data_IF_108968471223
#
_entry.id   IF_108968471223
#
_cell.length_a   1.000
_cell.length_b   1.000
_cell.length_c   1.000
_cell.angle_alpha   90.00
_cell.angle_beta   90.00
_cell.angle_gamma   90.00
#
_symmetry.space_group_name_H-M   'P 1'
#
loop_
_entity.id
_entity.type
_entity.pdbx_description
1 polymer ?
#
# COMPACT_ATOMS: atom_id res chain seq x y z
N UNK A 1 3.03 -13.18 5.05
CA UNK A 1 1.55 -12.38 4.36
C UNK A 1 1.80 -11.53 3.37
N UNK A 2 1.05 -11.18 2.32
CA UNK A 2 1.19 -10.05 1.43
C UNK A 2 0.08 -8.55 1.64
N UNK A 3 1.21 -7.91 1.70
CA UNK A 3 -0.11 -6.24 2.19
C UNK A 3 -0.65 -6.53 0.71
N UNK A 4 -2.27 -5.51 1.53
CA UNK A 4 -3.34 -5.20 0.33
C UNK A 4 -3.13 -4.13 0.62
N UNK A 5 -3.15 -3.79 -1.14
CA UNK A 5 -3.10 -2.05 -1.27
C UNK A 5 -4.39 -2.27 -2.45
N UNK A 6 -5.60 -1.28 -1.47
CA UNK A 6 -6.94 -0.60 -1.77
C UNK A 6 -6.91 0.37 -2.62
N UNK A 7 -7.23 -0.05 -3.69
CA UNK A 7 -7.38 1.05 -4.57
C UNK A 7 -9.04 2.10 -5.15
N UNK A 8 -8.61 2.98 -4.56
CA UNK A 8 -10.00 3.98 -4.22
C UNK A 8 -10.05 5.40 -5.31
N UNK A 9 -11.20 5.62 -5.78
CA UNK A 9 -11.48 7.04 -6.60
C UNK A 9 -12.63 6.54 -7.63
N UNK A 10 -13.25 7.90 -7.58
CA UNK A 10 -14.74 8.31 -8.33
C UNK A 10 -14.36 7.90 -9.67
N UNK A 11 -16.21 7.39 -10.24
CA UNK A 11 -15.59 7.11 -12.10
C UNK A 11 -14.65 8.04 -13.07
N UNK A 12 -14.22 7.70 -14.02
CA UNK A 12 -13.58 8.47 -14.88
C UNK A 12 -12.42 8.89 -14.35
N UNK A 13 -11.86 9.09 -13.19
CA UNK A 13 -10.51 9.44 -12.89
C UNK A 13 -9.10 8.64 -13.30
N UNK A 14 -9.48 7.57 -14.10
CA UNK A 14 -7.99 6.61 -14.54
C UNK A 14 -8.17 5.71 -13.49
N UNK A 15 -8.51 5.29 -12.62
CA UNK A 15 -8.20 4.23 -11.87
C UNK A 15 -8.74 3.12 -11.99
N UNK A 16 -9.02 2.18 -13.27
CA UNK A 16 -9.20 0.96 -13.77
C UNK A 16 -7.96 1.81 -14.96
N UNK A 17 -7.33 2.40 -15.53
CA UNK A 17 -5.96 2.65 -16.08
C UNK A 17 -4.92 2.03 -15.13
N UNK A 18 -4.93 2.96 -14.11
CA UNK A 18 -3.91 2.97 -12.98
C UNK A 18 -3.55 1.51 -12.08
N UNK A 19 -5.08 0.76 -12.16
CA UNK A 19 -4.83 -0.61 -11.59
C UNK A 19 -4.14 -1.65 -12.47
N UNK A 20 -4.37 -1.47 -14.20
CA UNK A 20 -4.14 -2.08 -15.16
C UNK A 20 -2.28 -1.77 -15.43
N UNK A 21 -2.05 -0.49 -15.19
CA UNK A 21 -0.57 -0.38 -15.43
C UNK A 21 0.40 -0.54 -14.05
N UNK A 22 -0.19 -0.69 -13.34
CA UNK A 22 0.38 -1.04 -11.52
C UNK A 22 0.41 -2.19 -11.93
N UNK A 23 -0.61 -3.31 -12.43
CA UNK A 23 -0.39 -4.71 -12.20
C UNK A 23 0.38 -5.21 -13.41
N UNK A 24 1.38 -6.14 -12.98
CA UNK A 24 2.67 -7.03 -14.10
C UNK A 24 1.80 -7.83 -14.90
N UNK A 25 0.81 -7.88 -15.80
CA UNK A 25 0.13 -9.20 -16.66
C UNK A 25 1.36 -10.41 -17.02
N UNK A 26 2.96 -9.94 -17.17
CA UNK A 26 3.64 -10.82 -18.10
C UNK A 26 4.37 -11.77 -16.58
N UNK A 27 3.86 -12.15 -15.65
CA UNK A 27 3.56 -12.85 -15.23
C UNK A 27 3.41 -14.28 -15.11
N UNK A 28 3.38 -15.25 -15.62
CA UNK A 28 2.31 -16.51 -15.78
C UNK A 28 1.69 -16.82 -14.99
N UNK A 29 0.24 -16.95 -14.67
CA UNK A 29 -0.82 -17.81 -14.19
C UNK A 29 -0.24 -19.00 -14.12
N UNK A 30 0.50 -19.54 -12.89
CA UNK A 30 1.17 -20.42 -12.55
C UNK A 30 2.47 -20.99 -11.32
N UNK A 31 2.75 -19.76 -10.76
CA UNK A 31 3.80 -20.09 -9.76
C UNK A 31 2.94 -20.13 -8.11
N UNK A 32 1.65 -20.01 -8.23
CA UNK A 32 1.26 -19.83 -6.65
C UNK A 32 -0.24 -20.96 -6.45
N UNK A 33 -0.05 -21.83 -5.61
CA UNK A 33 -1.20 -22.54 -5.32
C UNK A 33 -2.29 -21.94 -5.17
N UNK A 34 -2.58 -20.88 -5.16
CA UNK A 34 -3.97 -20.06 -4.65
C UNK A 34 -3.84 -18.49 -5.20
N UNK A 35 -4.02 -18.99 -6.14
CA UNK A 35 -4.52 -17.18 -6.64
C UNK A 35 -6.13 -17.31 -7.01
N UNK A 36 -6.69 -16.45 -6.24
CA UNK A 36 -8.11 -16.34 -5.86
C UNK A 36 -8.51 -15.85 -7.02
N UNK A 37 -9.64 -16.41 -8.00
CA UNK A 37 -10.44 -15.91 -8.83
C UNK A 37 -10.89 -15.10 -8.18
N UNK A 38 -10.77 -13.78 -7.67
CA UNK A 38 -11.37 -12.52 -7.50
C UNK A 38 -10.98 -11.43 -8.64
N UNK A 39 -11.75 -10.91 -9.61
CA UNK A 39 -11.25 -10.25 -10.87
C UNK A 39 -11.40 -8.82 -10.09
N UNK A 40 -10.91 -8.48 -9.14
CA UNK A 40 -10.92 -7.36 -8.42
C UNK A 40 -9.68 -7.30 -7.77
N UNK A 41 -8.87 -8.41 -7.82
CA UNK A 41 -7.54 -8.20 -6.96
C UNK A 41 -6.52 -8.57 -7.69
N UNK A 42 -5.99 -8.04 -7.89
CA UNK A 42 -4.92 -7.98 -9.26
C UNK A 42 -3.25 -8.17 -8.08
N UNK A 43 -2.13 -8.79 -9.11
CA UNK A 43 -0.86 -8.96 -8.41
C UNK A 43 0.28 -7.58 -8.83
N UNK A 44 0.71 -6.70 -8.29
CA UNK A 44 1.22 -5.57 -8.08
C UNK A 44 2.68 -5.95 -7.79
N UNK A 45 3.78 -4.87 -7.69
CA UNK A 45 4.80 -5.11 -6.81
C UNK A 45 5.48 -3.37 -6.52
N UNK A 46 6.81 -3.45 -5.48
CA UNK A 46 7.29 -2.77 -4.79
C UNK A 46 8.56 -2.61 -5.40
N UNK A 47 9.23 -1.79 -5.48
CA UNK A 47 10.68 -1.55 -6.06
C UNK A 47 11.63 -1.43 -4.67
N UNK A 48 12.61 -2.67 -4.53
CA UNK A 48 13.73 -2.50 -3.51
C UNK A 48 14.91 -2.87 -3.98
N UNK A 49 15.90 -2.11 -4.00
CA UNK A 49 17.36 -2.00 -4.19
C UNK A 49 17.98 -3.68 -3.69
N UNK A 50 18.12 -4.78 -4.80
CA UNK A 50 18.55 -5.60 -4.01
C UNK A 50 19.76 -5.50 -3.72
N UNK A 51 20.15 -6.70 -2.43
CA UNK A 51 20.65 -6.57 -1.22
C UNK A 51 21.98 -7.29 -2.40
N UNK A 52 21.61 -8.22 -3.36
CA UNK A 52 22.60 -9.46 -4.08
C UNK A 52 24.12 -8.65 -4.63
N UNK A 53 24.08 -7.78 -5.48
CA UNK A 53 25.02 -7.48 -5.85
C UNK A 53 26.42 -6.96 -4.53
N UNK A 54 25.65 -6.35 -3.56
CA UNK A 54 26.58 -5.97 -2.40
C UNK A 54 27.33 -7.19 -1.71
N UNK A 55 27.14 -8.44 -2.51
CA UNK A 55 27.77 -10.20 -2.32
C UNK A 55 28.15 -10.64 -3.10
N UNK A 56 28.67 -10.04 -4.21
CA UNK A 56 29.15 -10.63 -5.83
C UNK A 56 28.21 -11.30 -6.49
N UNK A 57 26.77 -11.62 -5.43
CA UNK A 57 26.22 -12.59 -6.11
C UNK A 57 24.63 -11.80 -6.89
N UNK A 58 24.41 -13.18 -7.90
CA UNK A 58 23.31 -12.36 -8.68
C UNK A 58 22.00 -13.46 -8.15
N UNK A 59 20.57 -12.05 -8.08
CA UNK A 59 19.85 -12.78 -7.23
C UNK A 59 19.05 -13.44 -8.20
N UNK A 60 18.39 -15.03 -8.06
CA UNK A 60 17.24 -15.60 -8.53
C UNK A 60 15.92 -15.69 -7.66
N UNK A 61 15.35 -14.74 -8.10
CA UNK A 61 14.10 -15.01 -6.87
C UNK A 61 13.30 -15.50 -7.17
N UNK A 62 12.83 -16.70 -5.88
CA UNK A 62 11.72 -17.23 -6.21
C UNK A 62 10.40 -17.02 -6.12
N UNK A 63 10.21 -15.25 -6.43
CA UNK A 63 8.80 -14.64 -6.39
C UNK A 63 9.16 -13.31 -6.66
N UNK A 64 8.72 -13.19 -7.77
CA UNK A 64 8.44 -11.41 -8.33
C UNK A 64 10.12 -11.81 -9.52
N UNK A 65 10.37 -10.48 -9.74
CA UNK A 65 11.49 -10.52 -10.52
C UNK A 65 12.88 -9.43 -10.22
N UNK A 66 14.32 -9.75 -10.51
CA UNK A 66 15.34 -8.81 -10.30
C UNK A 66 15.67 -8.14 -11.39
N UNK A 67 15.83 -6.88 -11.87
CA UNK A 67 16.58 -6.57 -12.67
C UNK A 67 17.09 -5.37 -12.58
N UNK A 68 18.22 -5.52 -12.86
CA UNK A 68 19.52 -4.49 -12.81
C UNK A 68 19.86 -4.02 -11.21
N UNK A 69 19.59 -4.71 -10.54
CA UNK A 69 19.91 -4.60 -9.74
C UNK A 69 18.32 -4.14 -8.38
N UNK A 70 17.75 -4.08 -8.96
CA UNK A 70 16.44 -3.80 -8.40
C UNK A 70 15.69 -4.77 -8.60
N UNK A 71 14.98 -5.06 -7.25
CA UNK A 71 14.12 -6.34 -7.13
C UNK A 71 12.71 -5.66 -6.80
N UNK A 72 11.57 -6.56 -7.21
CA UNK A 72 10.23 -6.15 -7.31
C UNK A 72 9.88 -7.49 -6.53
N UNK A 73 9.26 -6.64 -5.32
CA UNK A 73 8.70 -7.49 -4.46
C UNK A 73 7.16 -7.74 -4.44
N UNK A 74 6.39 -8.78 -4.37
CA UNK A 74 5.10 -8.48 -4.63
C UNK A 74 4.00 -7.88 -3.65
N UNK A 75 3.05 -7.21 -4.03
CA UNK A 75 1.89 -7.06 -3.17
C UNK A 75 0.42 -7.28 -3.70
N UNK A 76 -0.48 -7.44 -3.10
CA UNK A 76 -1.68 -7.11 -3.41
C UNK A 76 -2.27 -5.69 -3.55
N UNK A 77 -2.79 -5.59 -4.85
CA UNK A 77 -3.62 -4.35 -5.39
C UNK A 77 -5.01 -4.71 -5.78
N UNK A 78 -5.79 -4.17 -4.52
CA UNK A 78 -7.13 -4.16 -4.70
C UNK A 78 -8.37 -3.47 -5.69
N UNK A 79 -8.88 -3.49 -6.61
CA UNK A 79 -9.64 -2.48 -6.98
C UNK A 79 -10.69 -2.51 -6.35
N UNK A 80 -10.92 -1.13 -5.75
CA UNK A 80 -12.01 -1.22 -4.58
C UNK A 80 -13.07 -0.35 -5.16
N UNK A 81 -14.54 -1.15 -5.33
CA UNK A 81 -15.51 -0.08 -5.83
C UNK A 81 -15.53 1.24 -5.57
N UNK A 82 -16.18 2.28 -6.46
CA UNK A 82 -16.02 3.51 -6.20
C UNK A 82 -17.12 4.02 -5.10
N UNK A 83 -16.82 4.55 -4.33
CA UNK A 83 -18.28 5.18 -3.68
C UNK A 83 -19.01 6.19 -4.55
N UNK A 84 -19.73 5.93 -4.13
CA UNK A 84 -21.29 7.11 -4.94
C UNK A 84 -21.52 7.87 -3.41
N UNK A 85 -21.97 9.65 -4.00
CA UNK A 85 -22.23 9.97 -2.39
C UNK A 85 -23.59 9.20 -1.61
N UNK A 86 -23.30 9.47 -0.36
CA UNK A 86 -24.44 8.88 0.42
C UNK A 86 -24.30 7.03 0.80
N UNK A 87 -22.97 6.55 0.62
CA UNK A 87 -22.78 5.16 0.73
C UNK A 87 -23.04 4.93 1.86
N UNK A 88 -22.81 5.44 3.16
CA UNK A 88 -22.90 5.02 4.11
C UNK A 88 -25.04 4.80 4.59
N UNK A 89 -25.46 5.86 3.76
CA UNK A 89 -26.90 6.07 4.03
C UNK A 89 -27.70 4.70 3.57
N UNK A 90 -26.81 3.62 2.80
CA UNK A 90 -26.82 2.08 2.28
C UNK A 90 -27.52 2.19 0.89
N UNK A 91 -27.14 3.35 0.18
CA UNK A 91 -27.71 3.63 -1.22
C UNK A 91 -26.95 2.92 -2.54
N UNK A 92 -26.42 1.36 -1.82
CA UNK A 92 -26.41 0.19 -2.88
C UNK A 92 -24.79 -0.55 -2.45
N UNK A 93 -24.40 -0.32 -2.53
CA UNK A 93 -22.68 -0.62 -2.45
C UNK A 93 -21.76 -1.57 -1.16
N UNK A 94 -22.88 -0.74 -0.09
CA UNK A 94 -21.46 -0.51 1.46
C UNK A 94 -21.42 -2.05 1.65
N UNK A 95 -21.76 -2.64 1.71
CA UNK A 95 -21.23 -4.38 2.36
C UNK A 95 -20.42 -4.84 1.48
N UNK A 96 -20.27 -4.84 0.33
CA UNK A 96 -18.74 -5.30 -0.75
C UNK A 96 -17.69 -4.30 -0.71
N UNK A 97 -18.04 -3.32 -0.78
CA UNK A 97 -17.18 -2.13 -0.71
C UNK A 97 -16.36 -2.11 0.21
N UNK A 98 -17.18 -2.76 1.88
CA UNK A 98 -16.44 -2.50 2.80
C UNK A 98 -16.05 -3.56 3.32
N UNK A 99 -16.51 -4.92 2.72
CA UNK A 99 -15.62 -6.34 2.38
C UNK A 99 -13.76 -5.84 1.89
N UNK A 100 -14.39 -5.14 0.70
CA UNK A 100 -12.64 -5.02 0.23
C UNK A 100 -11.71 -4.09 0.36
N UNK A 101 -12.51 -2.86 1.50
CA UNK A 101 -12.23 -1.65 1.93
C UNK A 101 -11.54 -2.57 2.91
N UNK A 102 -12.15 -3.12 3.98
CA UNK A 102 -11.49 -4.25 5.42
C UNK A 102 -10.38 -4.63 4.84
N UNK A 103 -10.44 -5.69 3.75
CA UNK A 103 -9.21 -6.58 3.74
C UNK A 103 -7.88 -5.98 3.13
N UNK A 104 -8.05 -4.96 2.83
CA UNK A 104 -6.73 -3.27 2.43
C UNK A 104 -5.90 -2.98 3.70
N UNK A 105 -4.88 -3.05 3.90
CA UNK A 105 -4.08 -2.44 5.06
C UNK A 105 -3.40 -0.86 4.24
N UNK A 106 -3.82 -0.46 3.53
CA UNK A 106 -3.13 0.79 3.14
C UNK A 106 -4.07 1.77 1.16
N UNK A 107 -4.39 2.72 1.76
CA UNK A 107 -5.31 2.83 0.31
C UNK A 107 -4.37 3.67 -0.87
N UNK A 108 -4.70 3.56 -2.04
CA UNK A 108 -4.15 4.92 -2.70
C UNK A 108 -5.50 5.48 -3.18
N UNK A 109 -5.65 6.68 -3.13
CA UNK A 109 -6.93 7.10 -4.02
C UNK A 109 -6.36 7.98 -5.01
N UNK A 110 -7.05 7.36 -6.36
CA UNK A 110 -6.54 7.89 -7.40
C UNK A 110 -7.38 9.23 -8.15
N UNK A 111 -6.56 10.36 -7.39
CA UNK A 111 -7.36 11.74 -8.13
C UNK A 111 -7.69 12.86 -9.62
N UNK A 112 -8.52 12.84 -9.82
CA UNK A 112 -8.16 13.78 -11.20
C UNK A 112 -8.21 14.84 -10.71
N UNK A 113 -6.77 15.18 -11.13
CA UNK A 113 -5.82 16.64 -10.78
C UNK A 113 -6.62 17.64 -12.20
N UNK A 114 -6.94 17.07 -13.20
CA UNK A 114 -6.98 18.13 -14.30
C UNK A 114 -8.35 18.89 -14.07
N UNK A 115 -8.93 18.40 -13.28
CA UNK A 115 -10.63 19.00 -12.61
C UNK A 115 -11.36 19.02 -13.63
N UNK A 116 -11.75 18.05 -14.80
CA UNK A 116 -12.53 17.47 -16.06
C UNK A 116 -13.24 16.72 -15.74
N UNK A 117 -13.51 16.14 -14.87
CA UNK A 117 -14.52 15.12 -14.14
C UNK A 117 -14.92 15.66 -12.77
N UNK A 118 -16.59 15.86 -12.62
CA UNK A 118 -17.10 15.72 -11.31
C UNK A 118 -17.30 15.07 -10.47
N UNK A 119 -17.91 14.87 -9.23
CA UNK A 119 -18.12 13.51 -8.38
C UNK A 119 -18.70 12.19 -8.82
N UNK A 120 -19.49 12.75 -9.77
CA UNK A 120 -20.12 11.32 -10.67
C UNK A 120 -19.37 10.82 -11.13
N UNK A 121 -18.52 11.37 -11.79
CA UNK A 121 -17.15 11.18 -12.98
C UNK A 121 -18.07 11.94 -14.47
N UNK A 122 -18.73 12.61 -14.67
CA UNK A 122 -19.08 13.35 -15.85
C UNK A 122 -18.47 14.37 -16.14
N UNK A 123 -17.58 14.41 -17.07
CA UNK A 123 -17.13 15.73 -17.85
C UNK A 123 -17.75 17.19 -17.46
N UNK A 124 -16.54 17.99 -16.60
CA UNK A 124 -17.09 18.94 -16.17
C UNK A 124 -15.92 20.08 -16.63
N UNK A 125 -15.75 21.35 -15.97
CA UNK A 125 -15.04 22.21 -16.58
C UNK A 125 -14.70 23.27 -14.70
N UNK A 126 -13.35 23.11 -14.13
CA UNK A 126 -13.03 23.89 -13.23
C UNK A 126 -13.78 22.98 -11.65
N UNK A 127 -13.47 21.47 -12.12
CA UNK A 127 -13.87 20.85 -10.66
C UNK A 127 -12.70 20.69 -9.81
N UNK A 128 -12.92 21.20 -8.44
CA UNK A 128 -11.59 21.43 -7.62
C UNK A 128 -11.28 19.96 -7.77
N UNK A 129 -9.67 19.33 -7.53
CA UNK A 129 -9.94 18.05 -6.64
C UNK A 129 -9.71 17.86 -5.35
N UNK A 130 -9.57 18.59 -4.60
CA UNK A 130 -9.99 18.87 -3.37
C UNK A 130 -11.20 18.30 -3.03
N UNK A 131 -12.35 18.56 -3.46
CA UNK A 131 -13.66 18.35 -3.20
C UNK A 131 -13.84 16.25 -3.59
N UNK A 132 -12.74 15.73 -4.37
CA UNK A 132 -12.98 14.90 -4.53
C UNK A 132 -12.33 13.73 -3.40
N UNK A 133 -10.81 14.37 -2.27
CA UNK A 133 -10.33 14.04 -1.30
C UNK A 133 -10.82 14.39 -0.30
N UNK A 134 -11.84 15.25 -0.04
CA UNK A 134 -12.91 15.98 1.25
C UNK A 134 -13.59 14.77 0.89
N UNK A 135 -14.33 14.80 -0.11
CA UNK A 135 -15.93 13.37 -0.14
C UNK A 135 -15.36 11.80 0.11
N UNK A 136 -14.31 11.61 -0.43
CA UNK A 136 -13.48 10.20 0.04
C UNK A 136 -13.68 10.00 1.22
N UNK A 137 -12.50 11.61 2.43
CA UNK A 137 -12.52 11.24 3.81
C UNK A 137 -13.79 11.43 4.46
N UNK A 138 -14.78 12.15 4.12
CA UNK A 138 -15.76 12.29 5.09
C UNK A 138 -16.37 10.94 5.15
N UNK A 139 -17.05 10.36 3.45
CA UNK A 139 -17.88 9.02 3.35
C UNK A 139 -16.92 7.77 4.65
N UNK A 140 -15.74 7.91 4.69
CA UNK A 140 -15.06 7.35 5.38
C UNK A 140 -14.81 7.21 7.10
N UNK A 141 -15.07 8.68 6.91
CA UNK A 141 -15.20 8.92 8.78
C UNK A 141 -16.38 8.74 9.41
N UNK A 142 -17.73 9.19 8.94
CA UNK A 142 -18.75 8.78 8.92
C UNK A 142 -19.23 7.53 8.92
N UNK A 143 -18.65 6.67 7.77
CA UNK A 143 -18.17 5.09 8.19
C UNK A 143 -18.16 4.38 9.25
N UNK A 144 -16.77 4.92 9.75
CA UNK A 144 -15.69 4.76 11.04
C UNK A 144 -16.90 5.56 11.83
N UNK A 145 -17.66 6.41 12.51
CA UNK A 145 -18.70 6.62 13.69
C UNK A 145 -19.76 6.10 13.26
N UNK A 146 -19.90 5.46 12.28
CA UNK A 146 -21.71 4.45 12.64
C UNK A 146 -21.14 3.28 12.92
N UNK A 147 -20.06 2.34 12.61
CA UNK A 147 -19.16 1.17 13.47
C UNK A 147 -19.24 1.84 14.77
N UNK A 148 -18.44 2.74 15.27
CA UNK A 148 -17.93 3.03 16.36
C UNK A 148 -19.68 3.39 17.77
N UNK A 149 -20.14 3.73 16.96
CA UNK A 149 -21.66 4.07 17.78
C UNK A 149 -22.45 2.66 18.12
N UNK A 150 -22.26 2.17 17.33
CA UNK A 150 -23.18 0.79 17.50
C UNK A 150 -22.23 -0.41 18.14
N UNK A 151 -20.93 -0.10 18.57
CA UNK A 151 -19.98 -0.64 19.56
C UNK A 151 -20.32 0.27 20.91
N UNK A 152 -20.84 1.39 21.13
CA UNK A 152 -21.22 2.29 22.03
C UNK A 152 -22.83 1.79 22.52
N UNK A 153 -23.70 1.53 21.82
CA UNK A 153 -24.79 1.17 21.94
C UNK A 153 -24.55 -0.28 22.60
N UNK A 154 -23.73 -1.44 22.04
CA UNK A 154 -24.04 -2.54 22.62
C UNK A 154 -23.24 -2.35 24.12
N UNK A 155 -22.38 -1.59 23.96
CA UNK A 155 -22.01 -1.24 25.32
C UNK A 155 -22.86 -0.83 26.14
N UNK A 156 -23.94 0.26 25.79
CA UNK A 156 -24.46 0.40 26.81
C UNK A 156 -25.82 0.00 27.28
N UNK A 157 -25.72 -0.94 26.46
CA UNK A 157 -27.25 -1.92 26.20
C UNK A 157 -26.38 -3.23 27.58
N UNK A 158 -25.36 -3.96 27.19
CA UNK A 158 -25.20 -5.41 27.77
C UNK A 158 -24.72 -4.69 29.69
N UNK A 159 -25.20 -5.72 29.86
CA UNK A 159 -24.83 -5.51 31.85
C UNK A 159 -23.66 -6.03 32.31
N UNK A 160 -23.00 -4.70 32.65
CA UNK A 160 -21.55 -4.90 32.86
C UNK A 160 -21.53 -6.06 34.34
N UNK A 161 -20.66 -6.55 34.29
CA UNK A 161 -20.18 -6.57 35.20
C UNK A 161 -18.98 -6.23 35.63
N UNK A 162 -18.08 -6.07 36.82
CA UNK A 162 -17.39 -5.15 37.52
C UNK A 162 -15.70 -4.91 35.94
N UNK A 163 -15.81 -6.09 35.58
CA UNK A 163 -15.01 -6.04 34.56
C UNK A 163 -14.72 -5.54 33.19
N UNK A 164 -16.18 -4.85 32.67
CA UNK A 164 -16.31 -4.68 31.45
C UNK A 164 -15.20 -3.10 30.97
N UNK A 165 -14.52 -4.02 30.41
CA UNK A 165 -13.65 -2.62 29.33
C UNK A 165 -14.82 -1.84 27.88
N UNK A 166 -14.82 -0.64 27.70
CA UNK A 166 -15.18 -0.13 26.52
C UNK A 166 -14.39 -0.66 25.31
N UNK A 167 -12.63 -0.16 25.96
CA UNK A 167 -11.88 -0.90 24.92
C UNK A 167 -12.03 -2.24 24.39
N UNK A 168 -12.21 -2.95 24.57
CA UNK A 168 -12.57 -4.73 24.70
C UNK A 168 -14.05 -4.42 23.82
N UNK A 169 -15.10 -4.07 23.88
CA UNK A 169 -16.19 -4.24 23.34
C UNK A 169 -15.69 -3.13 21.81
N UNK A 170 -15.33 -2.15 22.04
CA UNK A 170 -15.19 -1.52 20.71
C UNK A 170 -13.95 -1.85 19.71
N UNK A 171 -12.75 -2.88 20.50
CA UNK A 171 -11.73 -3.87 19.74
C UNK A 171 -12.41 -4.71 19.36
N UNK A 172 -12.97 -5.41 19.88
CA UNK A 172 -14.14 -6.45 19.27
C UNK A 172 -15.13 -6.05 18.06
N UNK A 173 -16.07 -5.21 17.86
CA UNK A 173 -16.51 -4.37 17.32
C UNK A 173 -15.98 -3.65 15.65
N UNK A 174 -14.71 -3.55 15.88
CA UNK A 174 -13.99 -2.90 15.50
C UNK A 174 -12.75 -4.13 14.67
N UNK A 175 -12.87 -4.97 14.97
CA UNK A 175 -11.40 -6.72 14.92
C UNK A 175 -11.41 -6.49 13.59
N UNK A 176 -12.37 -6.21 12.31
CA UNK A 176 -12.07 -6.71 10.70
C UNK A 176 -11.12 -5.44 10.29
N UNK A 177 -10.98 -4.22 11.79
CA UNK A 177 -9.81 -3.37 10.69
C UNK A 177 -8.01 -3.31 11.38
N UNK A 178 -8.57 -4.94 11.99
CA UNK A 178 -6.95 -5.04 12.76
C UNK A 178 -6.21 -4.44 13.89
N UNK A 179 -7.99 -3.83 14.60
CA UNK A 179 -7.91 -3.73 16.01
C UNK A 179 -8.01 -4.15 17.15
N UNK A 180 -6.73 -3.93 18.17
CA UNK A 180 -6.62 -4.83 19.17
C UNK A 180 -7.24 -4.21 20.25
N UNK A 181 -7.61 -4.57 21.69
CA UNK A 181 -7.95 -4.00 22.64
C UNK A 181 -6.98 -3.17 22.96
N UNK A 182 -5.45 -3.32 23.18
CA UNK A 182 -4.64 -2.69 23.90
C UNK A 182 -4.33 -1.43 22.51
N UNK A 183 -4.30 -1.40 21.54
CA UNK A 183 -4.53 -0.40 20.15
C UNK A 183 -5.77 0.37 20.62
N UNK A 184 -6.88 -0.69 21.02
CA UNK A 184 -8.37 0.88 20.93
C UNK A 184 -7.69 1.58 21.95
N UNK A 185 -7.54 0.78 23.20
CA UNK A 185 -6.70 1.84 24.46
C UNK A 185 -6.27 3.30 24.37
N UNK A 186 -5.18 2.50 23.73
CA UNK A 186 -4.10 3.96 23.27
C UNK A 186 -4.03 4.61 22.25
N UNK A 187 -5.37 4.49 21.43
CA UNK A 187 -6.21 5.22 20.46
C UNK A 187 -7.17 6.29 21.45
N UNK A 188 -8.02 5.83 22.57
CA UNK A 188 -8.63 6.37 22.98
C UNK A 188 -8.26 7.41 24.04
N UNK A 189 -6.86 6.96 24.78
CA UNK A 189 -6.36 7.68 25.48
C UNK A 189 -5.25 8.84 25.08
N UNK A 190 -5.20 8.39 23.48
CA UNK A 190 -4.03 9.83 23.07
C UNK A 190 -5.18 10.70 22.28
N UNK A 191 -6.76 10.72 22.28
CA UNK A 191 -7.32 11.77 21.83
C UNK A 191 -7.78 12.92 23.16
N UNK A 192 -7.13 11.97 24.17
CA UNK A 192 -7.44 12.31 25.83
C UNK A 192 -8.90 12.05 26.17
N UNK A 193 -9.30 11.21 25.86
CA UNK A 193 -10.38 10.56 26.53
C UNK A 193 -10.31 9.77 27.44
N UNK A 194 -11.48 9.62 28.16
CA UNK A 194 -11.03 8.86 29.30
C UNK A 194 -11.82 7.25 28.85
N UNK A 195 -11.63 6.48 29.50
CA UNK A 195 -11.99 5.07 29.09
C UNK A 195 -13.40 4.66 30.37
N UNK A 196 -14.39 5.61 29.69
CA UNK A 196 -15.79 5.98 30.02
C UNK A 196 -16.62 6.85 28.47
N UNK A 197 -17.32 5.77 28.08
CA UNK A 197 -17.73 6.57 26.97
C UNK A 197 -18.86 7.68 27.44
N UNK A 198 -19.53 7.66 28.53
CA UNK A 198 -20.77 8.62 29.37
C UNK A 198 -20.14 10.32 29.28
N UNK A 199 -18.80 10.28 29.31
CA UNK A 199 -18.19 11.69 28.67
C UNK A 199 -17.71 11.97 27.54
N UNK A 200 -18.24 11.43 26.53
CA UNK A 200 -17.61 11.93 25.38
C UNK A 200 -18.98 12.36 24.43
N UNK A 201 -18.68 13.54 23.99
CA UNK A 201 -19.91 13.92 23.29
C UNK A 201 -19.68 13.69 21.45
N UNK A 202 -20.25 14.17 21.05
CA UNK A 202 -20.72 13.91 19.62
C UNK A 202 -19.57 14.20 18.95
N UNK A 203 -18.89 15.38 19.00
CA UNK A 203 -17.65 15.54 18.81
C UNK A 203 -16.41 14.39 18.99
N UNK A 204 -16.08 14.46 20.04
CA UNK A 204 -15.04 13.57 20.87
C UNK A 204 -15.29 11.77 19.87
N UNK A 205 -16.87 11.70 19.48
CA UNK A 205 -16.99 10.22 18.76
C UNK A 205 -16.27 10.90 17.48
N UNK A 206 -17.10 11.54 16.65
CA UNK A 206 -16.36 11.47 15.21
C UNK A 206 -14.54 11.49 15.27
N UNK A 207 -14.52 12.38 16.08
CA UNK A 207 -12.73 12.23 16.41
C UNK A 207 -11.90 11.53 16.38
N UNK A 208 -12.59 10.53 17.29
CA UNK A 208 -11.94 8.88 17.56
C UNK A 208 -12.22 8.40 16.53
N UNK A 209 -13.63 8.47 15.87
CA UNK A 209 -13.98 7.12 14.65
C UNK A 209 -12.63 8.15 13.50
N UNK A 210 -12.22 8.70 12.89
CA UNK A 210 -11.60 9.82 12.10
C UNK A 210 -10.36 9.38 12.35
N UNK A 211 -9.26 9.63 13.76
CA UNK A 211 -8.22 9.11 14.17
C UNK A 211 -7.87 7.30 14.46
N UNK A 212 -9.35 6.87 13.98
CA UNK A 212 -9.19 5.23 14.07
C UNK A 212 -9.16 4.61 12.66
N UNK A 213 -9.55 5.55 11.75
CA UNK A 213 -9.88 4.99 10.57
C UNK A 213 -8.53 5.62 9.95
N UNK A 214 -7.32 6.89 10.54
CA UNK A 214 -6.36 7.43 9.98
C UNK A 214 -5.02 6.56 10.32
N UNK A 215 -5.10 5.49 11.11
CA UNK A 215 -4.43 4.79 11.92
C UNK A 215 -4.35 3.40 11.31
N UNK A 216 -5.99 2.99 10.72
CA UNK A 216 -6.26 1.66 10.30
C UNK A 216 -6.27 1.46 8.97
N UNK A 217 -6.48 2.63 7.81
CA UNK A 217 -6.69 2.74 6.50
C UNK A 217 -5.70 4.44 6.24
N UNK A 218 -4.26 4.18 6.17
CA UNK A 218 -3.52 5.38 6.23
C UNK A 218 -3.94 5.58 4.67
N UNK A 219 -3.56 6.51 3.96
CA UNK A 219 -3.87 6.85 2.80
C UNK A 219 -2.22 7.38 1.75
N UNK A 220 -2.45 7.18 0.22
CA UNK A 220 -1.62 7.90 -0.56
C UNK A 220 -2.28 8.61 -1.38
N UNK A 221 -2.72 9.91 -1.90
CA UNK A 221 -3.33 10.53 -2.94
C UNK A 221 -2.60 10.59 -4.10
N UNK A 222 -2.61 9.42 -5.00
CA UNK A 222 -2.25 9.57 -6.63
C UNK A 222 -3.10 10.62 -7.41
N UNK A 223 -2.14 11.48 -7.81
CA UNK A 223 -2.86 12.59 -8.32
C UNK A 223 -2.43 12.65 -9.65
N UNK A 224 -3.74 11.90 -10.14
CA UNK A 224 -3.29 11.09 -11.73
C UNK A 224 -3.65 12.92 -13.00
N UNK A 225 -3.27 12.04 -13.67
CA UNK A 225 -3.60 13.07 -15.31
C UNK A 225 -2.42 14.32 -15.21
N UNK A 226 -1.36 14.27 -14.24
CA UNK A 226 0.09 15.11 -14.01
C UNK A 226 0.35 15.23 -15.48
N UNK A 227 0.74 14.84 -16.58
CA UNK A 227 0.69 14.96 -17.67
C UNK A 227 0.05 16.33 -18.63
N UNK A 228 -0.86 16.56 -17.83
CA UNK A 228 -1.47 17.54 -18.55
C UNK A 228 -1.31 18.93 -17.81
N UNK A 229 -1.40 19.98 -18.40
CA UNK A 229 -1.21 21.39 -18.06
C UNK A 229 -1.96 21.88 -17.09
N UNK A 230 -3.31 21.51 -17.04
CA UNK A 230 -4.07 21.67 -16.39
C UNK A 230 -4.15 20.92 -14.74
N UNK A 231 -3.72 19.88 -14.51
CA UNK A 231 -3.13 19.48 -13.49
C UNK A 231 -1.88 19.94 -12.64
N UNK A 232 -1.19 20.02 -13.46
CA UNK A 232 0.29 20.24 -13.05
C UNK A 232 -0.06 22.05 -12.51
N UNK A 233 -0.87 22.85 -13.02
CA UNK A 233 -1.12 23.90 -12.08
C UNK A 233 -2.17 23.89 -10.93
N UNK A 234 -2.80 23.06 -10.56
CA UNK A 234 -3.58 22.09 -9.17
C UNK A 234 -2.66 22.01 -8.32
N UNK A 235 -1.48 21.24 -8.84
CA UNK A 235 -0.22 20.30 -8.16
C UNK A 235 0.13 21.09 -6.87
N UNK A 236 0.85 22.61 -6.94
CA UNK A 236 1.22 22.90 -5.90
C UNK A 236 0.62 23.83 -4.93
N UNK A 237 -0.44 24.25 -5.52
CA UNK A 237 -1.76 24.77 -4.37
C UNK A 237 -2.40 23.81 -3.39
N UNK A 238 -2.96 22.83 -4.06
CA UNK A 238 -3.08 21.98 -3.09
C UNK A 238 -2.18 20.68 -2.60
N UNK A 239 -1.11 20.43 -2.82
CA UNK A 239 -0.11 19.47 -2.33
C UNK A 239 0.63 20.63 -0.86
N UNK A 240 0.42 21.85 -0.89
CA UNK A 240 0.78 22.96 -0.37
C UNK A 240 0.01 23.52 1.06
N UNK A 241 -0.92 22.90 0.80
CA UNK A 241 -2.16 22.97 1.52
C UNK A 241 -2.24 22.28 3.06
N UNK A 242 -1.80 23.32 4.34
CA UNK A 242 -1.98 22.30 5.57
C UNK A 242 -2.87 21.46 5.54
N UNK A 243 -4.17 21.62 5.50
CA UNK A 243 -5.29 21.23 5.20
C UNK A 243 -5.23 19.52 5.02
N UNK A 244 -3.88 19.03 3.89
CA UNK A 244 -3.91 18.28 4.03
C UNK A 244 -2.44 17.44 4.28
N UNK A 245 -1.89 18.10 5.20
CA UNK A 245 -0.66 17.31 5.76
C UNK A 245 -0.30 15.96 6.29
N UNK A 246 -1.72 15.64 6.73
CA UNK A 246 -1.76 14.15 6.73
C UNK A 246 -1.86 13.49 6.02
N UNK A 247 -1.78 13.53 4.21
CA UNK A 247 -1.93 12.59 3.25
C UNK A 247 -0.34 13.06 2.61
N UNK A 248 0.15 11.90 1.98
CA UNK A 248 1.17 11.95 0.60
C UNK A 248 0.39 12.29 -0.26
N UNK A 249 1.32 12.74 -1.26
CA UNK A 249 0.54 13.18 -2.45
C UNK A 249 1.95 12.46 -3.52
N UNK A 250 1.25 11.92 -4.29
CA UNK A 250 2.01 11.26 -5.93
C UNK A 250 1.63 11.55 -6.89
N UNK A 251 2.57 12.47 -7.74
CA UNK A 251 2.01 13.13 -9.08
C UNK A 251 1.97 11.69 -10.01
N UNK A 252 1.23 11.39 -10.81
CA UNK A 252 1.05 10.51 -11.49
C UNK A 252 0.16 10.54 -12.76
N UNK A 253 0.61 9.90 -13.54
CA UNK A 253 0.23 9.84 -15.31
C UNK A 253 -0.11 7.94 -14.99
N UNK A 254 -1.48 7.35 -15.09
CA UNK A 254 -1.64 6.04 -15.41
C UNK A 254 -1.26 5.92 -16.71
N UNK A 255 -1.80 6.79 -17.62
CA UNK A 255 -1.96 6.85 -18.81
C UNK A 255 -0.08 6.79 -19.60
N UNK A 256 0.30 7.46 -19.13
CA UNK A 256 2.14 7.21 -19.49
C UNK A 256 2.70 5.79 -19.22
N UNK A 257 2.06 5.44 -17.65
CA UNK A 257 2.78 3.97 -17.53
C UNK A 257 2.22 3.27 -18.56
N UNK A 258 0.87 3.10 -18.66
CA UNK A 258 0.57 2.19 -19.75
C UNK A 258 0.62 2.42 -20.87
N UNK A 259 0.70 3.55 -21.74
CA UNK A 259 1.89 3.10 -22.96
C UNK A 259 3.32 3.36 -23.00
N UNK A 260 3.92 3.27 -21.88
CA UNK A 260 5.60 2.46 -22.06
C UNK A 260 5.25 0.95 -21.48
N UNK A 261 4.24 0.64 -20.72
CA UNK A 261 4.22 -1.06 -20.53
C UNK A 261 4.12 -1.71 -21.65
N UNK A 262 3.10 -0.90 -22.76
CA UNK A 262 2.54 -1.71 -24.03
C UNK A 262 3.47 -1.71 -24.62
N UNK A 263 4.75 -0.59 -25.03
CA UNK A 263 5.31 -0.05 -25.56
C UNK A 263 6.69 -0.97 -25.61
N UNK A 264 7.04 -1.45 -24.01
CA UNK A 264 8.17 -2.52 -23.66
C UNK A 264 7.51 -3.58 -24.36
N UNK A 265 6.26 -4.01 -23.96
CA UNK A 265 5.77 -5.67 -24.76
C UNK A 265 5.92 -5.46 -25.96
N UNK A 266 5.74 -3.99 -26.78
CA UNK A 266 5.83 -4.56 -28.18
C UNK A 266 7.17 -4.49 -29.04
N UNK A 267 8.24 -4.32 -27.78
CA UNK A 267 9.69 -4.13 -28.36
C UNK A 267 10.10 -2.83 -28.95
N UNK A 268 9.07 -2.03 -28.58
CA UNK A 268 9.13 -0.77 -29.00
C UNK A 268 10.58 0.34 -28.36
N UNK A 269 10.35 0.17 -26.85
CA UNK A 269 11.06 0.80 -26.08
C UNK A 269 11.67 -0.39 -25.29
N UNK A 270 12.52 0.06 -23.81
CA UNK A 270 13.30 -0.45 -23.17
C UNK A 270 13.26 0.08 -21.85
N UNK A 271 11.70 -0.49 -21.16
CA UNK A 271 11.42 0.71 -20.37
C UNK A 271 11.22 -0.45 -19.00
N UNK A 272 12.02 -0.04 -17.51
CA UNK A 272 11.46 -0.84 -16.26
C UNK A 272 10.54 0.18 -15.82
N UNK A 273 9.33 -0.46 -15.36
CA UNK A 273 7.90 0.22 -14.31
C UNK A 273 9.12 1.47 -13.55
N UNK A 274 8.26 2.55 -13.09
CA UNK A 274 9.08 3.35 -11.99
C UNK A 274 10.26 4.34 -12.50
N UNK A 275 11.11 3.76 -13.49
CA UNK A 275 11.83 4.59 -13.94
C UNK A 275 11.69 5.97 -14.70
N UNK A 276 12.62 6.53 -14.39
CA UNK A 276 12.36 8.48 -14.86
C UNK A 276 13.18 8.50 -16.47
N UNK A 277 13.84 6.97 -17.02
CA UNK A 277 14.26 7.26 -18.37
C UNK A 277 13.49 5.85 -19.00
N UNK A 278 13.73 5.90 -20.58
CA UNK A 278 13.38 4.71 -21.02
C UNK A 278 14.18 4.87 -22.55
N UNK A 279 14.44 3.80 -23.44
CA UNK A 279 15.24 3.86 -24.91
C UNK A 279 14.36 3.07 -25.34
N UNK A 280 14.75 4.29 -26.67
CA UNK A 280 14.02 3.38 -27.96
C UNK A 280 14.41 2.62 -28.50
N UNK A 281 13.88 1.14 -28.89
CA UNK A 281 14.94 -0.15 -29.49
C UNK A 281 14.08 -0.12 -30.81
N UNK A 282 12.69 -0.10 -31.14
CA UNK A 282 11.92 -0.65 -31.96
C UNK A 282 12.31 0.82 -33.01
N UNK A 283 11.05 0.47 -33.92
CA UNK A 283 10.91 1.63 -35.17
C UNK A 283 9.40 1.95 -34.69
N UNK A 284 9.35 3.51 -34.86
CA UNK A 284 7.95 4.48 -34.06
C UNK A 284 7.87 5.14 -35.48
N UNK A 285 6.51 5.22 -35.77
CA UNK A 285 5.91 6.22 -36.26
C UNK A 285 5.96 7.64 -35.84
N UNK A 286 5.99 8.90 -36.87
CA UNK A 286 5.90 9.99 -36.10
C UNK A 286 5.53 10.93 -35.29
N UNK A 287 3.53 10.05 -35.31
CA UNK A 287 3.34 10.04 -34.28
C UNK A 287 3.43 9.21 -32.78
N UNK A 288 3.59 7.91 -32.64
CA UNK A 288 4.17 7.30 -31.88
C UNK A 288 5.35 7.65 -31.11
N UNK A 289 6.42 8.15 -31.98
CA UNK A 289 7.82 9.16 -31.60
C UNK A 289 6.71 10.65 -30.72
N UNK A 290 6.30 11.35 -31.23
CA UNK A 290 6.14 12.40 -30.63
C UNK A 290 5.00 12.42 -29.54
N UNK A 291 4.56 10.98 -29.54
CA UNK A 291 3.65 10.64 -28.40
C UNK A 291 4.84 10.31 -27.19
N UNK A 292 5.72 9.70 -27.18
CA UNK A 292 6.54 8.88 -26.19
C UNK A 292 7.58 9.74 -26.29
N UNK A 293 7.70 11.01 -27.22
CA UNK A 293 8.67 11.88 -26.60
C UNK A 293 7.86 12.40 -25.71
N UNK A 294 6.70 13.16 -25.43
CA UNK A 294 5.88 13.86 -24.65
C UNK A 294 5.97 12.89 -23.02
N UNK A 295 5.65 12.26 -23.28
CA UNK A 295 5.70 10.89 -21.52
C UNK A 295 7.29 11.11 -21.41
N UNK A 296 8.61 10.85 -22.34
CA UNK A 296 9.48 11.45 -22.04
C UNK A 296 9.89 12.49 -20.93
N UNK A 297 9.47 13.79 -21.49
CA UNK A 297 9.58 14.82 -20.94
C UNK A 297 8.87 15.13 -19.46
N UNK A 298 7.70 14.22 -19.50
CA UNK A 298 7.05 14.03 -17.94
C UNK A 298 7.90 13.15 -17.40
N UNK A 299 8.10 12.40 -17.66
CA UNK A 299 8.83 11.07 -16.55
C UNK A 299 10.25 11.72 -16.26
N UNK A 300 10.94 12.56 -16.63
CA UNK A 300 12.22 13.03 -16.21
C UNK A 300 11.91 14.24 -15.55
N UNK A 301 10.84 14.94 -15.28
CA UNK A 301 10.31 16.55 -14.63
C UNK A 301 9.75 15.63 -13.53
N UNK A 302 9.45 14.46 -13.86
CA UNK A 302 8.05 13.92 -12.58
C UNK A 302 8.96 12.65 -12.01
N UNK A 303 9.93 13.15 -12.44
CA UNK A 303 10.71 11.52 -11.37
C UNK A 303 10.23 9.88 -12.01
N UNK A 304 9.60 9.81 -12.96
CA UNK A 304 8.80 8.57 -13.37
C UNK A 304 7.53 8.77 -13.66
N UNK A 305 6.96 7.87 -13.78
CA UNK A 305 5.53 7.90 -14.47
C UNK A 305 4.56 8.00 -13.14
N UNK A 306 4.95 7.51 -11.63
CA UNK A 306 4.03 8.00 -10.13
C UNK A 306 3.35 6.72 -10.42
N UNK A 307 2.78 5.85 -10.84
CA UNK A 307 1.72 4.58 -10.17
C UNK A 307 2.79 3.16 -9.57
N UNK A 308 4.30 3.38 -10.01
CA UNK A 308 4.91 2.69 -9.36
C UNK A 308 5.12 3.30 -8.12
N UNK A 309 5.75 4.69 -7.96
CA UNK A 309 5.92 5.61 -6.73
C UNK A 309 5.13 5.81 -6.18
N UNK A 310 3.33 5.44 -6.22
CA UNK A 310 2.60 5.36 -5.23
C UNK A 310 1.82 3.97 -4.62
N UNK A 311 2.55 2.83 -5.45
CA UNK A 311 2.36 1.22 -4.71
C UNK A 311 3.37 1.69 -3.57
N UNK A 312 4.98 2.16 -4.15
CA UNK A 312 6.03 2.37 -3.01
C UNK A 312 5.58 3.41 -1.81
N UNK A 313 5.02 4.13 -2.11
CA UNK A 313 4.75 5.10 -1.06
C UNK A 313 3.95 4.61 -0.16
N UNK A 314 2.73 4.08 -0.66
CA UNK A 314 1.45 3.35 0.28
C UNK A 314 2.13 2.28 1.12
N UNK A 315 3.40 1.46 0.70
CA UNK A 315 3.90 0.17 1.17
C UNK A 315 5.26 1.06 2.42
N UNK A 316 6.11 1.59 1.89
CA UNK A 316 7.34 1.94 2.50
C UNK A 316 7.36 3.64 3.58
N UNK A 317 6.10 4.32 2.73
CA UNK A 317 6.31 6.04 3.60
C UNK A 317 4.97 5.59 4.26
N UNK A 318 4.00 5.14 3.84
CA UNK A 318 2.75 5.38 4.65
C UNK A 318 2.25 4.38 5.57
N UNK A 319 2.59 2.97 5.03
CA UNK A 319 2.88 1.82 6.37
C UNK A 319 3.71 1.90 6.95
N UNK A 320 4.92 2.56 6.94
CA UNK A 320 6.30 2.62 7.32
C UNK A 320 7.19 1.13 7.23
N UNK A 321 6.74 0.07 6.01
CA UNK A 321 7.05 -1.40 6.14
C UNK A 321 8.95 -1.41 5.53
N UNK A 322 9.12 -2.44 5.99
CA UNK A 322 10.47 -2.65 5.42
C UNK A 322 10.31 -3.63 4.70
N UNK A 323 11.39 -3.83 3.67
CA UNK A 323 12.12 -5.14 2.72
C UNK A 323 12.84 -5.42 3.64
N UNK A 324 12.89 -6.89 4.14
CA UNK A 324 14.05 -7.63 4.76
C UNK A 324 14.66 -8.87 4.14
N UNK A 325 15.79 -8.96 3.76
CA UNK A 325 16.18 -10.50 2.40
C UNK A 325 16.64 -11.60 3.94
N UNK A 326 16.35 -12.45 3.56
CA UNK A 326 16.95 -13.61 4.55
C UNK A 326 18.78 -13.53 3.76
N UNK A 327 19.73 -14.04 4.57
CA UNK A 327 21.13 -14.35 3.91
C UNK A 327 21.21 -15.30 4.69
N UNK A 328 23.04 -15.57 4.41
CA UNK A 328 23.28 -16.55 4.88
C UNK A 328 25.43 -15.86 4.96
N UNK A 329 25.78 -15.73 6.11
CA UNK A 329 26.82 -15.14 6.41
C UNK A 329 27.87 -15.61 6.06
N UNK A 330 28.17 -17.22 5.50
CA UNK A 330 28.44 -18.44 5.12
C UNK A 330 28.35 -18.80 3.72
N UNK A 331 27.63 -18.40 3.16
CA UNK A 331 27.33 -18.39 1.66
C UNK A 331 27.06 -19.14 1.02
N UNK A 332 25.68 -19.97 2.14
CA UNK A 332 25.21 -20.72 1.54
C UNK A 332 24.18 -21.13 0.61
N UNK A 333 24.69 -21.29 -1.02
CA UNK A 333 24.09 -21.52 -2.01
C UNK A 333 23.08 -22.57 -1.88
N UNK A 334 21.92 -22.46 -1.55
CA UNK A 334 21.01 -23.72 -2.08
C UNK A 334 20.93 -23.98 -3.36
N UNK A 335 20.81 -24.94 -3.74
CA UNK A 335 20.58 -26.47 -4.48
C UNK A 335 19.79 -25.05 -5.82
N UNK A 336 18.83 -24.36 -5.41
CA UNK A 336 18.48 -23.74 -5.87
C UNK A 336 18.46 -21.89 -6.25
N UNK A 337 19.60 -21.49 -6.00
CA UNK A 337 20.20 -19.93 -6.07
C UNK A 337 20.26 -19.07 -4.41
N UNK A 338 20.43 -17.97 -4.94
CA UNK A 338 20.90 -17.32 -3.84
C UNK A 338 19.97 -16.10 -3.74
N UNK A 339 19.75 -14.89 -2.48
CA UNK A 339 18.49 -14.21 -2.46
C UNK A 339 17.56 -14.01 -2.79
N UNK A 340 16.82 -15.48 -2.75
CA UNK A 340 15.43 -15.62 -3.29
C UNK A 340 14.31 -15.08 -3.28
N UNK A 341 14.54 -15.02 -1.78
CA UNK A 341 12.90 -14.68 -1.02
C UNK A 341 13.59 -12.63 -0.89
N UNK A 342 12.50 -11.95 -0.67
CA UNK A 342 12.43 -10.59 -0.26
C UNK A 342 11.10 -10.61 0.49
N UNK A 343 11.47 -9.84 2.15
CA UNK A 343 9.70 -10.12 2.85
C UNK A 343 9.52 -8.59 3.03
N UNK A 344 8.52 -8.12 3.08
CA UNK A 344 8.04 -7.12 3.15
C UNK A 344 7.16 -6.92 4.87
N UNK A 345 8.00 -6.46 6.01
CA UNK A 345 7.35 -6.01 7.13
C UNK A 345 6.91 -5.00 7.97
N UNK A 346 6.30 -4.89 8.96
CA UNK A 346 5.85 -3.95 9.39
C UNK A 346 7.32 -3.28 10.11
N UNK A 347 7.00 -1.99 10.84
CA UNK A 347 8.16 -1.11 11.24
C UNK A 347 7.77 -1.75 12.33
N UNK A 348 9.49 -1.59 12.97
CA UNK A 348 9.74 -2.44 14.74
C UNK A 348 9.84 -3.57 14.20
N UNK A 349 9.51 -4.44 13.48
CA UNK A 349 9.33 -6.01 12.95
C UNK A 349 11.08 -6.47 13.31
N UNK A 350 10.89 -7.34 14.55
CA UNK A 350 12.26 -7.73 15.34
C UNK A 350 12.69 -9.46 14.58
N UNK A 351 13.94 -9.61 14.68
CA UNK A 351 14.57 -10.93 14.04
C UNK A 351 13.79 -11.98 14.89
N UNK A 352 12.75 -12.07 15.52
CA UNK A 352 11.77 -12.90 16.09
C UNK A 352 10.87 -12.75 15.05
N UNK A 353 10.73 -11.86 14.62
CA UNK A 353 8.83 -11.68 13.90
C UNK A 353 9.55 -12.09 12.39
N UNK A 354 10.80 -11.95 12.16
CA UNK A 354 11.17 -12.13 10.67
C UNK A 354 11.26 -13.77 10.45
N UNK A 355 12.11 -13.93 11.81
CA UNK A 355 11.84 -16.05 11.77
C UNK A 355 10.71 -16.16 11.72
N UNK A 356 9.60 -15.75 12.42
CA UNK A 356 8.04 -16.51 12.54
C UNK A 356 7.47 -16.16 11.24
N UNK A 357 7.54 -15.07 10.35
CA UNK A 357 7.18 -14.66 9.46
C UNK A 357 7.69 -16.21 8.22
N UNK A 358 9.07 -16.36 8.45
CA UNK A 358 9.18 -17.28 7.04
C UNK A 358 8.81 -18.34 7.70
N UNK A 359 8.50 -19.29 9.18
CA UNK A 359 8.34 -20.41 9.82
C UNK A 359 8.08 -20.46 10.75
N UNK A 360 6.94 -20.94 11.60
CA UNK A 360 6.65 -21.17 12.69
C UNK A 360 7.54 -21.93 13.17
N UNK A 361 8.08 -22.98 12.92
CA UNK A 361 9.13 -24.14 13.52
C UNK A 361 10.93 -23.14 13.82
N UNK A 362 11.15 -22.47 12.58
CA UNK A 362 12.27 -21.33 12.51
C UNK A 362 12.70 -20.65 13.65
N UNK A 363 11.13 -19.85 14.11
CA UNK A 363 10.87 -18.77 15.22
C UNK A 363 10.65 -19.63 16.61
N UNK A 364 10.10 -21.30 16.42
CA UNK A 364 10.16 -21.02 18.10
C UNK A 364 11.36 -22.04 18.42
N UNK A 365 12.55 -21.96 17.21
CA UNK A 365 14.34 -22.74 17.74
C UNK A 365 14.78 -21.28 17.55
N UNK A 366 14.71 -20.43 17.61
CA UNK A 366 15.54 -18.99 16.85
C UNK A 366 16.12 -18.86 18.35
N UNK A 367 17.74 -18.72 17.98
CA UNK A 367 18.11 -19.08 18.71
C UNK A 367 19.20 -17.25 18.72
N UNK A 368 19.52 -16.95 17.87
CA UNK A 368 19.91 -15.75 17.40
C UNK A 368 19.90 -15.20 15.82
N UNK A 369 20.20 -14.12 15.13
CA UNK A 369 20.11 -13.78 13.80
C UNK A 369 22.11 -13.64 13.70
N UNK A 370 21.88 -13.79 12.46
CA UNK A 370 23.44 -12.79 12.18
C UNK A 370 22.91 -11.52 11.08
N UNK A 371 23.48 -10.02 11.00
CA UNK A 371 23.50 -9.32 10.22
C UNK A 371 24.99 -9.87 9.17
N UNK A 372 24.18 -10.54 7.69
CA UNK A 372 25.20 -10.33 6.81
C UNK A 372 26.49 -9.50 6.51
N UNK A 373 25.70 -8.38 6.62
CA UNK A 373 26.67 -6.86 6.16
C UNK A 373 27.37 -6.73 7.22
N UNK A 374 27.60 -6.76 8.14
CA UNK A 374 28.69 -6.59 9.42
C UNK A 374 29.25 -7.81 9.82
N UNK A 375 28.69 -8.83 9.56
CA UNK A 375 28.84 -10.43 10.25
C UNK A 375 28.99 -10.21 11.87
N UNK A 376 27.70 -9.54 12.37
CA UNK A 376 27.54 -9.36 13.82
C UNK A 376 26.71 -10.62 13.85
N UNK A 377 26.55 -10.82 15.07
CA UNK A 377 25.39 -11.25 16.10
C UNK A 377 24.38 -10.71 16.74
N UNK A 378 22.94 -10.42 15.90
CA UNK A 378 22.10 -9.76 16.50
C UNK A 378 20.90 -10.97 17.36
N UNK A 379 20.51 -9.94 18.38
CA UNK A 379 19.84 -10.57 19.79
C UNK A 379 18.33 -11.21 18.66
N UNK A 380 17.45 -11.28 19.27
CA UNK A 380 16.23 -11.94 18.96
C UNK A 380 14.86 -10.67 18.83
N UNK A 381 14.70 -9.80 19.68
CA UNK A 381 14.21 -8.55 19.73
C UNK A 381 15.31 -7.16 19.03
N UNK A 382 16.03 -7.79 18.38
CA UNK A 382 16.69 -6.67 17.15
C UNK A 382 15.39 -6.20 16.36
N UNK A 383 15.29 -5.04 16.54
CA UNK A 383 14.74 -4.33 15.13
C UNK A 383 15.14 -4.30 14.04
N UNK A 384 14.41 -4.62 13.20
CA UNK A 384 15.46 -4.96 11.59
C UNK A 384 15.20 -3.32 11.05
N UNK A 385 15.94 -3.20 9.80
CA UNK A 385 15.78 -2.26 9.66
C UNK A 385 15.79 -2.57 7.76
N UNK A 386 15.18 -1.61 7.08
CA UNK A 386 15.11 -1.66 5.29
C UNK A 386 16.24 -2.08 5.04
N UNK A 387 16.21 -3.08 3.79
CA UNK A 387 17.12 -4.15 3.06
C UNK A 387 18.08 -5.00 4.36
N UNK A 388 17.56 -4.63 5.20
CA UNK A 388 18.13 -5.75 6.33
C UNK A 388 18.68 -7.40 5.84
N UNK A 389 20.13 -8.06 5.27
CA UNK A 389 20.38 -8.79 5.07
C UNK A 389 20.73 -10.32 6.42
N UNK A 390 19.54 -10.64 6.67
CA UNK A 390 19.96 -11.88 8.09
C UNK A 390 19.87 -13.01 7.80
N UNK A 391 20.72 -13.67 8.53
CA UNK A 391 21.02 -15.19 8.51
C UNK A 391 20.69 -15.18 9.84
N UNK A 392 19.50 -16.62 9.79
CA UNK A 392 18.67 -16.84 11.04
C UNK A 392 19.31 -18.03 11.30
N UNK A 393 19.80 -18.23 12.60
CA UNK A 393 20.17 -19.51 13.35
C UNK A 393 19.22 -20.15 14.25
N UNK A 394 19.06 -20.72 14.12
CA UNK A 394 17.66 -21.74 14.56
C UNK A 394 17.48 -23.20 15.14
N UNK A 395 17.58 -24.18 16.24
CA UNK A 395 17.63 -25.61 16.60
C UNK A 395 16.98 -25.97 15.60
N UNK A 396 15.77 -25.83 15.34
CA UNK A 396 14.80 -26.66 14.45
C UNK A 396 15.05 -26.02 12.99
N UNK A 397 15.23 -26.83 11.86
CA UNK A 397 15.15 -26.73 10.58
C UNK A 397 13.59 -26.65 9.92
N UNK A 398 13.18 -25.68 8.89
CA UNK A 398 12.06 -25.82 8.13
C UNK A 398 11.69 -27.19 7.69
N UNK A 399 10.62 -27.98 7.33
CA UNK A 399 10.73 -29.59 7.10
C UNK A 399 11.05 -29.15 5.44
N UNK A 400 11.57 -29.97 4.56
CA UNK A 400 11.29 -29.69 3.44
C UNK A 400 10.32 -29.42 2.65
#
# INVERSE_FOLDING_TARGET
>A
MSYRIGLVGKPSVGKSTFFNAATMNDVPEGAYPFTTIDPTVGEAYVRVDCAAPEFDESCTPSVGVCRDGTRFVPVKLVDVAGLVPGAHEGRGLGNQFLTDLNETDVLIHVVDFSGKTDIEGETTEGHDPREDIDFLEAELDEWYLDVLEKGLEKFATRYHGADAAIEAELADQMSAFGIDKDRMKRVILAEGLELDPETWDDADRADLAREIRRRTKPMVVAANKMDTPEAQANWEEITADPDYDHLSFVSASAHAEKALKNADEAGVVDYTPGESDFDLVGDVSGEQRAGLDRIGEFVADYDGTGVQGALEAAVFDVLGCIAVFPGSANGSRDEKGVFRDCFILPDGATTEDFAFHIHSDIGQGLLHGTDCRSGRQVGTGHELSHRDVIELISTKQAAP
#
